data_IF_900827107223
#
_entry.id   IF_900827107223
#
_cell.length_a   1.000
_cell.length_b   1.000
_cell.length_c   1.000
_cell.angle_alpha   90.00
_cell.angle_beta   90.00
_cell.angle_gamma   90.00
#
_symmetry.space_group_name_H-M   'P 1'
#
loop_
_entity.id
_entity.type
_entity.pdbx_description
1 polymer ?
#
# COMPACT_ATOMS: atom_id res chain seq x y z
N UNK A 1 11.11 -7.06 31.66
CA UNK A 1 10.49 -5.77 31.19
C UNK A 1 9.10 -5.55 29.98
N UNK A 2 8.14 -4.77 30.01
CA UNK A 2 7.14 -4.42 29.96
C UNK A 2 7.14 -3.95 28.54
N UNK A 3 6.54 -3.78 27.55
CA UNK A 3 6.64 -3.56 26.27
C UNK A 3 5.09 -2.66 25.74
N UNK A 4 5.10 -1.76 25.94
CA UNK A 4 4.11 -0.19 25.30
C UNK A 4 3.72 -0.15 23.85
N UNK A 5 2.66 -0.96 23.27
CA UNK A 5 2.71 -0.22 22.15
C UNK A 5 1.38 0.92 22.26
N UNK A 6 1.67 1.39 21.05
CA UNK A 6 1.29 3.33 20.99
C UNK A 6 0.74 3.63 19.50
N UNK A 7 -0.04 3.95 19.57
CA UNK A 7 -0.15 4.64 18.06
C UNK A 7 -0.48 6.24 17.98
N UNK A 8 -0.07 6.71 17.39
CA UNK A 8 0.06 8.97 17.04
C UNK A 8 -1.07 8.96 16.76
N UNK A 9 -1.62 10.11 17.62
CA UNK A 9 -2.38 10.72 17.21
C UNK A 9 -2.43 11.28 15.61
N UNK A 10 -3.67 11.43 15.00
CA UNK A 10 -4.45 11.71 13.62
C UNK A 10 -3.31 13.23 13.67
N UNK A 11 -2.59 12.99 12.57
CA UNK A 11 -1.61 14.09 11.90
C UNK A 11 -0.24 14.10 12.11
N UNK A 12 0.02 13.31 13.16
CA UNK A 12 1.06 12.93 13.56
C UNK A 12 1.54 11.31 12.61
N UNK A 13 2.61 11.69 12.26
CA UNK A 13 4.03 10.67 11.59
C UNK A 13 4.07 9.80 12.49
N UNK A 14 4.56 8.55 12.03
CA UNK A 14 5.33 6.82 13.20
C UNK A 14 6.79 8.00 13.42
N UNK A 15 7.49 9.14 12.55
CA UNK A 15 8.86 9.06 12.23
C UNK A 15 8.84 10.50 13.54
N UNK A 16 7.84 11.12 13.52
CA UNK A 16 7.60 12.45 14.68
C UNK A 16 7.39 11.94 15.97
N UNK A 17 6.62 11.08 15.93
CA UNK A 17 6.15 10.13 16.90
C UNK A 17 7.84 9.31 17.77
N UNK A 18 8.15 8.66 16.71
CA UNK A 18 9.64 7.84 17.10
C UNK A 18 10.36 8.95 17.85
N UNK A 19 10.56 10.19 17.24
CA UNK A 19 11.57 11.32 17.32
C UNK A 19 11.06 11.93 18.99
N UNK A 20 9.96 12.31 19.48
CA UNK A 20 9.96 11.91 20.29
C UNK A 20 9.62 11.17 21.31
N UNK A 21 9.97 10.27 21.37
CA UNK A 21 9.59 8.94 21.88
C UNK A 21 11.30 8.97 22.55
N UNK A 22 12.10 8.88 21.40
CA UNK A 22 13.78 8.82 21.49
C UNK A 22 14.20 10.23 22.55
N UNK A 23 13.60 11.21 22.91
CA UNK A 23 14.11 12.14 23.65
C UNK A 23 13.13 12.24 24.56
N UNK A 24 12.46 11.42 24.65
CA UNK A 24 12.01 11.36 26.32
C UNK A 24 13.15 9.80 27.26
N UNK A 25 13.58 9.53 26.37
CA UNK A 25 14.75 7.91 26.59
C UNK A 25 14.04 6.96 26.48
N UNK A 26 13.22 6.31 25.89
CA UNK A 26 12.15 5.92 25.47
C UNK A 26 12.87 4.64 25.01
N UNK A 27 12.87 3.34 25.11
CA UNK A 27 13.70 1.78 23.84
C UNK A 27 13.09 1.96 23.17
N UNK A 28 13.33 2.49 21.53
CA UNK A 28 11.95 1.33 20.20
C UNK A 28 12.73 0.32 20.03
N UNK A 29 11.90 -0.42 20.40
CA UNK A 29 12.01 -1.98 19.72
C UNK A 29 11.65 -2.01 18.38
N UNK A 30 12.08 -2.13 17.35
CA UNK A 30 11.34 -2.31 15.87
C UNK A 30 11.47 -3.22 15.30
N UNK A 31 11.59 -4.55 16.23
CA UNK A 31 10.85 -5.70 16.41
C UNK A 31 9.73 -6.44 15.91
N UNK A 32 9.02 -5.45 14.67
CA UNK A 32 7.95 -6.26 14.50
C UNK A 32 7.74 -5.96 12.86
N UNK A 33 8.46 -7.19 12.46
CA UNK A 33 8.14 -7.51 11.16
C UNK A 33 6.87 -7.39 11.04
N UNK A 34 6.14 -6.60 10.13
CA UNK A 34 4.68 -6.64 9.86
C UNK A 34 4.75 -7.74 9.15
N UNK A 35 4.20 -9.02 9.51
CA UNK A 35 3.90 -10.32 8.41
C UNK A 35 2.21 -9.86 8.05
N UNK A 36 2.62 -8.97 7.00
CA UNK A 36 1.30 -8.93 6.04
C UNK A 36 0.85 -10.83 5.56
N UNK A 37 -0.36 -10.89 5.98
CA UNK A 37 -0.86 -12.34 6.08
C UNK A 37 -0.68 -12.32 4.49
N UNK A 38 -0.67 -13.42 3.95
CA UNK A 38 -0.69 -13.87 2.11
C UNK A 38 -2.31 -13.43 1.75
N UNK A 39 -3.52 -13.59 2.38
CA UNK A 39 -4.71 -13.25 1.91
C UNK A 39 -4.48 -11.41 1.86
N UNK A 40 -4.23 -10.79 2.45
CA UNK A 40 -4.12 -8.98 2.44
C UNK A 40 -2.74 -8.80 1.71
N UNK A 41 -1.99 -9.76 1.04
CA UNK A 41 -1.18 -9.39 -0.09
C UNK A 41 -2.28 -9.55 -0.91
N UNK A 42 -2.89 -10.68 -1.22
CA UNK A 42 -3.85 -11.01 -2.45
C UNK A 42 -4.68 -10.33 -2.70
N UNK A 43 -5.45 -9.18 -1.31
CA UNK A 43 -6.43 -8.44 -1.70
C UNK A 43 -5.93 -7.36 -2.35
N UNK A 44 -4.90 -6.69 -2.06
CA UNK A 44 -3.68 -5.80 -2.43
C UNK A 44 -3.34 -6.11 -3.96
N UNK A 45 -2.72 -7.04 -4.57
CA UNK A 45 -2.84 -7.46 -5.62
C UNK A 45 -3.90 -7.49 -6.35
N UNK A 46 -5.21 -7.49 -5.78
CA UNK A 46 -6.41 -7.94 -7.03
C UNK A 46 -7.27 -5.85 -7.27
N UNK A 47 -6.57 -5.24 -5.72
CA UNK A 47 -7.20 -4.12 -5.74
C UNK A 47 -6.80 -3.39 -6.71
N UNK A 48 -5.22 -3.64 -6.66
CA UNK A 48 -4.11 -2.73 -7.90
C UNK A 48 -4.58 -3.15 -9.39
N UNK A 49 -4.88 -4.74 -9.44
CA UNK A 49 -5.44 -5.19 -11.03
C UNK A 49 -7.10 -4.44 -11.60
N UNK A 50 -7.76 -4.58 -10.33
CA UNK A 50 -8.78 -3.49 -10.82
C UNK A 50 -9.12 -1.89 -10.88
N UNK A 51 -7.81 -1.56 -10.57
CA UNK A 51 -7.91 -0.20 -10.62
C UNK A 51 -6.65 0.19 -12.00
N UNK A 52 -6.30 -0.96 -12.79
CA UNK A 52 -5.66 -1.05 -13.91
C UNK A 52 -6.71 -1.24 -14.83
N UNK A 53 -7.87 -2.16 -14.72
CA UNK A 53 -8.68 -2.36 -15.37
C UNK A 53 -9.66 -1.62 -15.77
N UNK A 54 -10.48 -1.07 -16.43
CA UNK A 54 -11.45 0.27 -16.75
C UNK A 54 -12.56 -0.70 -15.95
N UNK A 55 -13.15 0.31 -15.68
CA UNK A 55 -14.46 -0.37 -14.69
C UNK A 55 -15.74 -0.80 -15.94
N UNK A 56 -15.11 -0.29 -16.95
CA UNK A 56 -16.78 -0.75 -17.76
C UNK A 56 -16.42 -1.99 -18.86
N UNK A 57 -15.28 -2.18 -18.97
CA UNK A 57 -14.35 -3.01 -20.17
C UNK A 57 -14.37 -3.98 -19.60
N UNK A 58 -13.59 -4.18 -18.38
CA UNK A 58 -13.27 -4.81 -17.30
C UNK A 58 -11.76 -5.46 -17.73
N UNK A 59 -10.99 -4.63 -19.02
CA UNK A 59 -9.75 -4.95 -19.78
C UNK A 59 -8.87 -3.61 -19.15
N UNK A 60 -7.28 -3.95 -19.35
CA UNK A 60 -6.39 -2.57 -19.01
C UNK A 60 -6.16 -1.88 -20.31
N UNK A 61 -5.27 -0.88 -19.56
CA UNK A 61 -5.00 0.37 -20.47
C UNK A 61 -4.62 -0.41 -21.86
N UNK A 62 -2.98 -1.27 -21.96
CA UNK A 62 -2.47 -1.44 -22.76
C UNK A 62 -3.67 -2.33 -23.43
N UNK A 63 -4.29 -3.48 -23.36
CA UNK A 63 -5.51 -4.30 -23.99
C UNK A 63 -5.56 -3.03 -24.71
N UNK A 64 -6.73 -2.39 -24.04
CA UNK A 64 -7.47 -1.47 -24.71
C UNK A 64 -6.27 -0.44 -26.38
N UNK A 65 -5.29 -0.25 -25.98
CA UNK A 65 -4.36 0.13 -26.40
C UNK A 65 -3.71 -0.74 -27.92
N UNK A 66 -3.83 -1.76 -27.84
CA UNK A 66 -3.53 -3.15 -28.40
C UNK A 66 -5.26 -3.51 -29.73
N UNK A 67 -5.77 -3.78 -29.09
CA UNK A 67 -7.49 -3.52 -29.47
C UNK A 67 -7.70 -2.17 -30.61
N UNK A 68 -7.40 -1.11 -30.01
CA UNK A 68 -7.55 0.21 -30.93
C UNK A 68 -6.53 -0.31 -32.23
N UNK A 69 -4.90 -0.71 -32.14
CA UNK A 69 -4.02 -0.73 -32.69
C UNK A 69 -4.65 -1.56 -34.04
N UNK A 70 -5.08 -2.74 -33.47
CA UNK A 70 -5.85 -4.23 -34.53
C UNK A 70 -6.30 -3.68 -35.27
N UNK A 71 -7.72 -3.06 -34.85
CA UNK A 71 -8.89 -2.58 -35.32
C UNK A 71 -8.90 -1.40 -36.24
N UNK A 72 -8.16 -0.55 -36.18
CA UNK A 72 -8.13 0.85 -36.72
C UNK A 72 -6.61 1.40 -37.08
N UNK A 73 -5.82 0.87 -37.05
CA UNK A 73 -4.34 0.42 -37.56
C UNK A 73 -3.53 2.09 -37.44
N UNK A 74 -4.21 2.62 -36.76
CA UNK A 74 -3.55 4.32 -36.66
C UNK A 74 -3.77 5.13 -35.09
N UNK A 75 -2.88 4.76 -34.02
CA UNK A 75 -2.84 6.07 -33.52
C UNK A 75 -1.76 7.34 -33.54
#
# INVERSE_FOLDING_TARGET
METLTIKPPKGVTLNDARIALERLNFEIVENQEYTISDSYKNELHNRLREWELSPETGISLDEARRLAYEKYGRI
#
